data_IF_124605090538
#
_entry.id   IF_124605090538
#
_cell.length_a   1.000
_cell.length_b   1.000
_cell.length_c   1.000
_cell.angle_alpha   90.00
_cell.angle_beta   90.00
_cell.angle_gamma   90.00
#
_symmetry.space_group_name_H-M   'P 1'
#
loop_
_entity.id
_entity.type
_entity.pdbx_description
1 polymer ?
#
# COMPACT_ATOMS: atom_id res chain seq x y z
N UNK A 1 33.04 -18.76 35.80
CA UNK A 1 32.36 -19.13 35.09
C UNK A 1 30.71 -19.79 35.00
N UNK A 2 29.46 -18.97 34.28
CA UNK A 2 28.62 -18.84 34.98
C UNK A 2 28.11 -20.32 34.88
N UNK A 3 26.79 -21.21 35.06
CA UNK A 3 26.96 -22.55 34.87
C UNK A 3 25.68 -22.29 33.87
N UNK A 4 25.95 -23.58 32.81
CA UNK A 4 24.74 -23.36 32.16
C UNK A 4 23.40 -23.44 32.66
N UNK A 5 22.97 -22.68 32.60
CA UNK A 5 20.87 -22.61 33.31
C UNK A 5 20.21 -23.76 32.64
N UNK A 6 20.01 -24.97 34.08
CA UNK A 6 18.95 -25.99 33.22
C UNK A 6 18.07 -25.42 32.36
N UNK A 7 18.48 -26.32 31.29
CA UNK A 7 17.21 -25.79 30.00
C UNK A 7 15.65 -26.69 30.84
N UNK A 8 15.13 -26.19 30.54
CA UNK A 8 13.72 -26.98 31.19
C UNK A 8 13.17 -27.67 30.07
N UNK A 9 12.61 -28.65 30.35
CA UNK A 9 12.62 -30.29 29.51
C UNK A 9 11.71 -30.76 29.11
N UNK A 10 10.59 -29.72 28.91
CA UNK A 10 9.30 -29.84 28.63
C UNK A 10 8.63 -29.12 27.37
N UNK A 11 8.00 -29.52 26.34
CA UNK A 11 7.77 -28.93 25.37
C UNK A 11 6.49 -27.51 25.41
N UNK A 12 5.67 -27.48 26.78
CA UNK A 12 4.93 -25.94 26.96
C UNK A 12 6.03 -25.33 27.26
N UNK A 13 6.97 -25.50 27.93
CA UNK A 13 8.09 -24.83 28.61
C UNK A 13 8.66 -23.95 27.90
N UNK A 14 9.16 -24.72 26.34
CA UNK A 14 9.85 -23.89 25.47
C UNK A 14 8.99 -23.27 24.90
N UNK A 15 7.59 -23.46 24.35
CA UNK A 15 6.56 -22.35 24.27
C UNK A 15 6.42 -21.30 24.77
N UNK A 16 6.16 -21.46 26.11
CA UNK A 16 6.50 -20.25 26.73
C UNK A 16 7.63 -19.17 27.18
N UNK A 17 9.08 -20.11 27.14
CA UNK A 17 10.26 -19.07 27.12
C UNK A 17 10.46 -18.40 25.72
N UNK A 18 10.10 -19.06 24.89
CA UNK A 18 9.64 -18.19 23.36
C UNK A 18 8.91 -17.08 23.78
N UNK A 19 7.56 -17.58 23.80
CA UNK A 19 6.55 -16.09 24.55
C UNK A 19 7.34 -15.22 25.30
N UNK A 20 8.22 -15.58 26.30
CA UNK A 20 8.24 -14.54 27.46
C UNK A 20 9.40 -13.40 27.07
N UNK A 21 10.63 -14.61 26.01
CA UNK A 21 11.18 -13.81 25.31
C UNK A 21 11.33 -12.83 24.15
N UNK A 22 10.49 -13.08 23.30
CA UNK A 22 9.44 -12.10 22.31
C UNK A 22 8.85 -11.13 22.79
N UNK A 23 8.36 -11.19 23.62
CA UNK A 23 7.58 -9.72 24.67
C UNK A 23 8.55 -8.84 25.33
N UNK A 24 9.83 -9.63 26.15
CA UNK A 24 11.04 -9.18 26.57
C UNK A 24 11.74 -8.53 25.02
N UNK A 25 11.47 -8.82 23.69
CA UNK A 25 12.18 -7.92 22.99
C UNK A 25 11.41 -7.09 22.59
N UNK A 26 10.03 -6.66 22.90
CA UNK A 26 9.36 -5.50 22.56
C UNK A 26 8.41 -6.19 20.98
N UNK A 27 7.87 -7.27 21.12
CA UNK A 27 6.70 -7.73 20.33
C UNK A 27 5.47 -7.59 21.09
N UNK A 28 4.31 -6.97 20.71
CA UNK A 28 2.79 -7.11 21.47
C UNK A 28 2.33 -8.30 21.51
N UNK A 29 2.60 -9.16 20.48
CA UNK A 29 1.76 -10.14 20.39
C UNK A 29 2.60 -11.67 19.98
N UNK A 30 1.85 -12.62 20.68
CA UNK A 30 2.77 -13.61 20.31
C UNK A 30 1.72 -15.08 20.02
N UNK A 31 2.07 -15.60 19.23
CA UNK A 31 1.08 -16.99 18.93
C UNK A 31 1.66 -18.12 18.29
N UNK A 32 1.33 -19.20 18.35
CA UNK A 32 1.69 -20.36 17.79
C UNK A 32 1.04 -21.22 16.79
N UNK A 33 1.01 -21.80 15.72
CA UNK A 33 1.12 -22.17 14.64
C UNK A 33 1.28 -23.16 14.15
N UNK A 34 0.38 -24.62 13.92
CA UNK A 34 1.23 -25.45 12.98
C UNK A 34 1.29 -24.84 11.86
N UNK A 35 2.75 -25.57 11.01
CA UNK A 35 3.03 -24.73 9.54
C UNK A 35 2.21 -25.68 8.48
N UNK A 36 0.73 -24.99 8.94
CA UNK A 36 0.02 -25.75 7.83
C UNK A 36 -0.81 -24.87 7.74
N UNK A 37 -1.38 -24.69 6.59
CA UNK A 37 -2.49 -23.31 6.25
C UNK A 37 -4.03 -24.23 5.96
N UNK A 38 -5.28 -23.77 6.53
CA UNK A 38 -5.93 -24.17 6.70
C UNK A 38 -6.66 -24.33 4.50
N UNK A 39 -7.19 -25.30 4.35
CA UNK A 39 -7.80 -25.31 2.83
C UNK A 39 -8.40 -24.33 2.29
N UNK A 40 -9.39 -23.44 3.21
CA UNK A 40 -10.05 -22.13 2.87
C UNK A 40 -8.84 -21.32 2.33
N UNK A 41 -8.25 -21.25 2.94
CA UNK A 41 -7.12 -19.83 2.77
C UNK A 41 -5.87 -20.16 1.23
N UNK A 42 -6.01 -21.45 0.80
CA UNK A 42 -5.43 -21.90 0.07
C UNK A 42 -6.65 -21.51 -1.07
N UNK A 43 -7.27 -22.08 -0.91
CA UNK A 43 -8.62 -21.79 -2.06
C UNK A 43 -9.02 -20.34 -2.29
N UNK A 44 -8.57 -19.55 -1.25
CA UNK A 44 -9.39 -18.15 -1.55
C UNK A 44 -7.37 -17.31 -2.24
N UNK A 45 -6.60 -17.59 -2.03
CA UNK A 45 -5.74 -17.37 -2.66
C UNK A 45 -5.31 -18.00 -4.40
N UNK A 46 -6.08 -19.04 -4.75
CA UNK A 46 -6.35 -19.85 -6.15
C UNK A 46 -7.50 -18.78 -6.76
N UNK A 47 -8.25 -18.39 -6.01
CA UNK A 47 -9.52 -17.54 -6.42
C UNK A 47 -8.79 -16.13 -7.17
N UNK A 48 -8.74 -15.65 -5.94
CA UNK A 48 -8.37 -14.22 -5.80
C UNK A 48 -6.76 -14.20 -6.73
N UNK A 49 -5.39 -15.69 -7.74
CA UNK A 49 -5.51 -15.45 -8.31
C UNK A 49 -6.02 -15.33 -9.73
N UNK A 50 -7.05 -16.51 -9.66
CA UNK A 50 -7.80 -16.59 -11.34
C UNK A 50 -8.60 -15.22 -11.72
N UNK A 51 -9.32 -14.57 -10.60
CA UNK A 51 -10.00 -13.61 -10.74
C UNK A 51 -8.93 -12.62 -11.47
N UNK A 52 -7.28 -12.52 -11.01
CA UNK A 52 -6.74 -11.41 -11.81
C UNK A 52 -6.74 -10.11 -11.11
N UNK A 53 -7.15 -10.12 -9.45
CA UNK A 53 -7.35 -9.53 -8.47
C UNK A 53 -6.27 -8.57 -7.98
N UNK A 54 -5.37 -9.10 -8.04
CA UNK A 54 -3.47 -9.30 -7.82
C UNK A 54 -3.06 -8.18 -8.57
N UNK A 55 -3.68 -7.44 -9.82
CA UNK A 55 -3.38 -6.30 -10.67
C UNK A 55 -1.72 -6.80 -11.33
N UNK A 56 -0.85 -5.55 -10.96
CA UNK A 56 0.30 -6.12 -11.19
C UNK A 56 1.64 -6.72 -10.63
N UNK A 57 0.82 -7.13 -9.41
CA UNK A 57 1.41 -8.03 -8.71
C UNK A 57 1.88 -9.31 -8.72
N UNK A 58 2.52 -9.89 -9.84
CA UNK A 58 2.73 -11.38 -11.14
C UNK A 58 3.65 -11.91 -10.11
N UNK A 59 4.18 -11.76 -9.09
CA UNK A 59 5.37 -12.45 -7.98
C UNK A 59 3.83 -13.20 -6.88
N UNK A 60 2.83 -12.32 -6.95
CA UNK A 60 1.32 -13.46 -6.37
C UNK A 60 1.33 -14.84 -6.86
N UNK A 61 1.06 -15.08 -8.08
CA UNK A 61 0.92 -16.09 -8.96
C UNK A 61 2.45 -16.81 -9.52
N UNK A 62 3.71 -16.50 -9.15
CA UNK A 62 4.75 -16.96 -9.64
C UNK A 62 5.00 -17.74 -8.41
N UNK A 63 4.52 -17.35 -7.06
CA UNK A 63 4.79 -18.16 -5.62
C UNK A 63 3.70 -18.17 -4.84
N UNK A 64 2.36 -18.66 -6.31
CA UNK A 64 1.63 -19.44 -5.55
C UNK A 64 1.49 -20.70 -4.51
N UNK A 65 1.80 -22.05 -5.15
CA UNK A 65 2.37 -22.70 -4.21
C UNK A 65 3.36 -22.76 -3.23
N UNK A 66 4.49 -21.92 -3.07
CA UNK A 66 4.89 -21.20 -2.02
C UNK A 66 4.05 -20.64 -1.06
N UNK A 67 3.05 -19.98 -1.04
CA UNK A 67 2.37 -19.11 -0.46
C UNK A 67 1.08 -19.87 0.24
N UNK A 68 0.79 -20.77 -0.56
CA UNK A 68 -0.36 -21.87 -0.02
C UNK A 68 -0.09 -22.57 0.83
N UNK A 69 1.55 -23.45 1.33
CA UNK A 69 2.04 -24.27 1.68
C UNK A 69 3.02 -23.82 2.69
N UNK A 70 3.28 -23.76 3.99
CA UNK A 70 4.72 -23.46 4.68
C UNK A 70 5.69 -24.50 4.39
N UNK A 71 5.20 -25.94 4.17
CA UNK A 71 6.21 -27.01 3.88
C UNK A 71 6.81 -26.86 2.47
N UNK A 72 5.92 -26.03 1.86
CA UNK A 72 6.75 -25.82 0.01
C UNK A 72 7.86 -24.86 0.24
N UNK A 73 7.78 -23.85 0.89
CA UNK A 73 8.63 -23.05 1.09
C UNK A 73 9.64 -23.61 2.20
N UNK A 74 9.41 -24.14 3.05
CA UNK A 74 10.69 -24.77 4.20
C UNK A 74 10.01 -26.43 4.34
N UNK A 75 10.34 -27.17 4.09
CA UNK A 75 9.80 -28.66 4.17
C UNK A 75 9.90 -29.03 5.63
N UNK A 76 11.27 -28.42 6.48
CA UNK A 76 11.62 -29.13 7.55
C UNK A 76 10.24 -28.03 8.78
N UNK A 77 9.71 -27.41 8.29
CA UNK A 77 8.78 -26.31 8.75
C UNK A 77 7.62 -27.41 9.24
N UNK A 78 7.78 -27.34 10.82
CA UNK A 78 6.67 -28.05 12.13
C UNK A 78 5.62 -26.95 12.80
N UNK A 79 6.42 -25.88 13.36
CA UNK A 79 5.54 -25.05 13.70
C UNK A 79 6.07 -23.58 13.13
N UNK A 80 5.26 -22.75 13.40
CA UNK A 80 5.69 -21.39 13.42
C UNK A 80 5.35 -20.42 14.49
N UNK A 81 5.80 -19.54 14.68
CA UNK A 81 5.76 -19.07 15.70
C UNK A 81 5.55 -17.16 15.09
N UNK A 82 4.70 -16.72 15.52
CA UNK A 82 3.73 -15.72 14.86
C UNK A 82 3.74 -14.33 16.11
N UNK A 83 4.65 -13.51 15.19
CA UNK A 83 4.81 -12.50 16.19
C UNK A 83 3.90 -11.09 15.68
N UNK A 84 3.42 -10.14 16.49
CA UNK A 84 2.63 -8.91 15.72
C UNK A 84 3.21 -7.49 16.79
N UNK A 85 3.26 -6.59 16.13
CA UNK A 85 3.92 -5.46 16.89
C UNK A 85 3.25 -4.27 16.36
N UNK A 86 2.67 -3.72 17.53
CA UNK A 86 1.89 -2.74 17.45
C UNK A 86 2.43 -1.34 16.47
N UNK A 87 1.47 -0.76 15.47
CA UNK A 87 1.74 0.64 14.73
C UNK A 87 0.63 1.55 15.68
N UNK A 88 -0.45 0.85 15.99
CA UNK A 88 -1.81 2.12 16.24
C UNK A 88 -1.40 3.43 16.43
N UNK A 89 -1.75 4.16 15.65
CA UNK A 89 -1.88 5.81 15.83
C UNK A 89 -2.26 6.12 17.25
N UNK A 90 -1.82 7.58 17.86
CA UNK A 90 -2.88 8.08 18.96
C UNK A 90 -3.67 8.63 18.33
N UNK A 91 -4.26 9.26 17.42
CA UNK A 91 -5.43 10.05 16.60
C UNK A 91 -6.00 9.45 15.77
N UNK A 92 -6.71 9.82 14.92
CA UNK A 92 -7.84 9.06 13.86
C UNK A 92 -7.15 9.64 12.65
N UNK A 93 -6.77 8.14 12.32
CA UNK A 93 -6.07 8.46 11.02
C UNK A 93 -6.78 9.21 9.65
N UNK A 94 -8.25 9.31 9.74
CA UNK A 94 -8.84 9.87 8.93
C UNK A 94 -8.96 11.59 8.47
N UNK A 95 -8.50 11.75 10.41
CA UNK A 95 -8.42 13.52 10.17
C UNK A 95 -7.32 13.82 9.10
N UNK A 96 -6.17 13.17 8.63
CA UNK A 96 -5.27 13.37 7.35
C UNK A 96 -6.09 13.48 6.20
N UNK A 97 -7.42 13.18 5.85
CA UNK A 97 -8.46 13.45 4.77
C UNK A 97 -8.70 14.69 5.02
N UNK A 98 -9.26 15.56 5.84
CA UNK A 98 -9.43 16.64 6.19
C UNK A 98 -9.42 17.97 5.42
N UNK A 99 -7.92 18.37 5.74
CA UNK A 99 -7.26 18.97 4.47
C UNK A 99 -6.58 18.16 3.20
N UNK A 100 -7.48 18.71 2.27
CA UNK A 100 -7.50 18.28 0.90
C UNK A 100 -6.45 18.85 0.35
N UNK A 101 -5.18 20.04 0.91
CA UNK A 101 -4.63 20.81 0.40
C UNK A 101 -2.99 20.23 0.93
N UNK A 102 -3.05 19.45 1.82
CA UNK A 102 -1.96 18.49 2.43
C UNK A 102 -2.49 16.89 2.34
N UNK A 103 -1.20 15.97 2.01
CA UNK A 103 -0.61 14.52 1.55
C UNK A 103 -1.38 13.72 3.05
N UNK A 104 -2.58 12.53 2.57
CA UNK A 104 -2.44 11.89 3.26
C UNK A 104 -1.32 10.45 3.37
N UNK A 105 -1.08 10.23 4.06
CA UNK A 105 0.10 8.78 4.37
C UNK A 105 -0.43 7.78 5.00
N UNK A 106 -0.63 7.01 5.02
CA UNK A 106 -1.51 5.98 6.04
C UNK A 106 -0.11 5.47 6.87
N UNK A 107 -0.78 5.16 8.07
CA UNK A 107 0.08 5.34 9.50
C UNK A 107 0.97 4.60 9.76
N UNK A 108 1.17 3.00 8.66
CA UNK A 108 1.96 2.17 8.72
C UNK A 108 3.75 2.70 8.27
N UNK A 109 3.17 3.93 7.44
CA UNK A 109 4.03 4.41 6.85
C UNK A 109 5.12 5.71 7.14
N UNK A 110 4.70 6.22 8.22
CA UNK A 110 4.69 7.79 8.67
C UNK A 110 5.88 7.33 9.40
N UNK A 111 6.62 6.42 10.07
CA UNK A 111 7.33 5.97 10.62
C UNK A 111 8.70 5.04 9.74
N UNK A 112 9.88 4.68 10.65
CA UNK A 112 11.08 3.81 9.98
C UNK A 112 9.81 2.53 9.32
N UNK A 113 10.97 2.02 8.43
CA UNK A 113 10.55 1.51 7.63
C UNK A 113 10.50 -0.11 8.55
N UNK A 114 8.98 -0.53 8.57
CA UNK A 114 8.87 -2.08 9.33
C UNK A 114 9.40 -3.39 9.48
N UNK A 115 9.75 -3.17 8.11
CA UNK A 115 10.67 -4.09 7.31
C UNK A 115 11.61 -4.49 8.17
N UNK A 116 12.71 -3.32 8.08
CA UNK A 116 14.18 -3.37 8.72
C UNK A 116 13.75 -3.84 10.34
N UNK A 117 12.82 -2.47 10.62
CA UNK A 117 12.62 -2.79 12.74
C UNK A 117 12.31 -4.26 12.57
N UNK A 118 11.28 -5.09 12.28
CA UNK A 118 10.81 -6.48 12.59
C UNK A 118 11.84 -7.30 12.18
N UNK A 119 12.25 -7.31 11.19
CA UNK A 119 13.25 -8.37 10.75
C UNK A 119 14.60 -8.43 11.87
N UNK A 120 15.21 -7.14 12.38
CA UNK A 120 16.12 -7.15 13.26
C UNK A 120 15.48 -7.89 14.61
N UNK A 121 14.40 -7.44 14.54
CA UNK A 121 13.63 -8.33 15.95
C UNK A 121 13.71 -10.07 15.60
N UNK A 122 12.96 -10.29 14.77
CA UNK A 122 12.57 -11.68 14.82
C UNK A 122 14.45 -12.60 14.43
N UNK A 123 15.28 -11.84 13.86
CA UNK A 123 16.94 -12.13 13.98
C UNK A 123 17.35 -12.11 14.95
N UNK A 124 16.98 -11.44 16.20
CA UNK A 124 17.44 -11.35 17.60
C UNK A 124 16.86 -12.83 18.14
N UNK A 125 15.37 -12.72 18.33
CA UNK A 125 14.40 -13.59 18.70
C UNK A 125 15.64 -15.35 18.37
N UNK A 126 15.69 -15.16 17.16
CA UNK A 126 15.97 -16.36 16.04
C UNK A 126 16.88 -16.81 16.50
N UNK A 127 18.14 -16.33 16.78
CA UNK A 127 19.58 -16.35 17.84
C UNK A 127 19.35 -16.70 18.87
N UNK A 128 18.17 -16.24 19.63
CA UNK A 128 18.38 -16.42 21.06
C UNK A 128 17.54 -18.02 20.88
N UNK A 129 16.50 -18.44 20.19
CA UNK A 129 15.73 -19.66 20.04
C UNK A 129 17.17 -21.09 20.35
N UNK A 130 18.27 -20.40 18.99
CA UNK A 130 18.88 -21.49 18.23
C UNK A 130 20.05 -21.69 19.10
N UNK A 131 20.11 -21.27 20.00
CA UNK A 131 21.28 -21.15 21.16
C UNK A 131 21.08 -21.79 22.27
N UNK A 132 19.33 -22.12 22.58
CA UNK A 132 18.85 -23.24 23.62
C UNK A 132 18.39 -24.36 23.25
N UNK A 133 17.85 -24.62 21.96
CA UNK A 133 17.04 -25.67 21.48
C UNK A 133 17.40 -26.28 20.02
N UNK A 134 18.08 -27.56 20.11
CA UNK A 134 18.61 -28.23 18.96
C UNK A 134 17.02 -27.33 17.48
N UNK A 135 17.13 -27.06 16.54
CA UNK A 135 16.69 -26.77 15.35
C UNK A 135 16.99 -25.82 14.70
N UNK A 136 16.61 -26.05 13.72
CA UNK A 136 16.45 -25.22 12.31
C UNK A 136 15.46 -24.31 12.09
N UNK A 137 16.16 -23.44 11.82
CA UNK A 137 14.71 -22.18 11.67
C UNK A 137 14.65 -21.14 10.01
N UNK A 138 13.99 -20.36 10.02
CA UNK A 138 13.81 -19.46 9.16
C UNK A 138 12.89 -17.90 9.77
N UNK A 139 13.07 -16.98 9.00
CA UNK A 139 12.64 -15.58 9.37
C UNK A 139 11.94 -14.54 8.44
N UNK A 140 10.67 -14.65 8.61
CA UNK A 140 9.93 -13.71 7.41
C UNK A 140 9.36 -12.78 8.04
N UNK A 141 9.05 -11.68 6.74
CA UNK A 141 8.07 -10.44 7.47
C UNK A 141 8.06 -9.47 5.85
N UNK A 142 6.50 -9.66 5.39
CA UNK A 142 5.82 -8.93 4.16
C UNK A 142 6.46 -9.58 3.04
N UNK A 143 8.11 -9.56 2.82
CA UNK A 143 8.41 -9.81 1.42
C UNK A 143 8.63 -11.28 0.96
N UNK A 144 8.75 -12.30 1.20
CA UNK A 144 8.64 -13.37 1.95
C UNK A 144 7.03 -13.89 1.46
N UNK A 145 6.86 -15.00 0.74
CA UNK A 145 5.25 -15.88 0.40
C UNK A 145 5.16 -16.70 1.46
N UNK A 146 4.54 -16.00 2.19
CA UNK A 146 4.13 -16.71 3.63
C UNK A 146 2.52 -15.89 3.24
N UNK A 147 2.14 -16.52 3.74
CA UNK A 147 0.17 -16.06 4.14
C UNK A 147 0.40 -15.68 5.86
N UNK A 148 0.77 -14.05 6.05
CA UNK A 148 0.94 -13.77 7.61
C UNK A 148 0.00 -14.40 7.97
N UNK A 149 -1.54 -13.09 7.66
CA UNK A 149 -2.41 -13.11 7.90
C UNK A 149 -3.72 -14.56 8.66
N UNK A 150 -3.50 -15.26 7.73
CA UNK A 150 -4.10 -16.81 7.90
C UNK A 150 -3.28 -17.39 9.39
N UNK A 151 -2.04 -17.25 8.88
CA UNK A 151 -1.18 -17.72 9.74
C UNK A 151 -1.42 -17.30 11.62
N UNK A 152 -1.34 -15.70 11.37
CA UNK A 152 -1.81 -15.17 12.83
C UNK A 152 -3.23 -15.44 13.16
N UNK A 153 -4.23 -16.01 12.60
CA UNK A 153 -5.43 -16.03 12.61
C UNK A 153 -5.40 -17.57 13.74
N UNK A 154 -4.81 -18.82 12.68
CA UNK A 154 -4.50 -20.12 13.05
C UNK A 154 -3.29 -20.13 14.93
N UNK A 155 -2.89 -18.68 14.56
CA UNK A 155 -2.16 -18.53 15.90
C UNK A 155 -2.80 -17.78 17.24
N UNK A 156 -3.73 -17.15 16.55
CA UNK A 156 -4.27 -16.98 17.59
C UNK A 156 -4.06 -15.26 18.22
N UNK A 157 -3.80 -14.68 17.24
CA UNK A 157 -3.39 -13.24 17.07
C UNK A 157 -4.14 -12.05 17.47
N UNK A 158 -5.94 -12.87 16.15
CA UNK A 158 -6.42 -12.17 15.75
C UNK A 158 -7.74 -12.53 14.67
N UNK A 159 -8.43 -12.08 14.15
CA UNK A 159 -9.09 -12.86 12.89
C UNK A 159 -8.84 -12.15 11.36
N UNK A 160 -8.90 -12.48 10.41
CA UNK A 160 -8.69 -11.40 9.17
C UNK A 160 -10.28 -11.31 8.99
N UNK A 161 -10.40 -10.13 9.37
CA UNK A 161 -11.77 -9.15 9.38
C UNK A 161 -12.12 -9.07 7.45
N UNK A 162 -13.45 -8.77 7.57
CA UNK A 162 -13.89 -8.22 6.34
C UNK A 162 -13.11 -7.40 4.97
N UNK A 163 -12.42 -6.57 5.81
CA UNK A 163 -11.74 -5.76 4.64
C UNK A 163 -10.28 -6.30 4.78
N UNK A 164 -10.00 -7.47 4.72
CA UNK A 164 -8.60 -9.06 4.52
C UNK A 164 -7.25 -8.26 5.23
N UNK A 165 -7.29 -7.56 6.62
CA UNK A 165 -5.97 -7.29 7.14
C UNK A 165 -6.43 -7.75 8.80
N UNK A 166 -5.29 -8.69 9.45
CA UNK A 166 -5.86 -8.68 10.76
C UNK A 166 -6.73 -7.83 12.02
N UNK A 167 -7.28 -8.42 12.46
CA UNK A 167 -7.87 -7.38 13.37
C UNK A 167 -7.73 -8.45 14.49
N UNK A 168 -6.84 -7.60 15.59
CA UNK A 168 -6.66 -7.87 17.16
C UNK A 168 -7.93 -7.78 18.14
N UNK A 169 -8.43 -8.66 19.40
CA UNK A 169 -8.90 -8.59 20.28
C UNK A 169 -8.42 -7.06 21.12
N UNK A 170 -6.73 -7.16 21.24
CA UNK A 170 -6.13 -5.97 22.23
C UNK A 170 -5.58 -5.13 21.19
N UNK A 171 -4.70 -4.92 20.13
CA UNK A 171 -4.49 -3.79 18.95
C UNK A 171 -5.05 -3.84 17.85
N UNK A 172 -6.80 -3.69 17.75
CA UNK A 172 -7.55 -3.37 16.88
C UNK A 172 -6.82 -4.23 15.73
N UNK A 173 -6.94 -3.19 14.85
CA UNK A 173 -6.22 -3.50 13.07
C UNK A 173 -4.90 -3.14 12.82
N UNK A 174 -3.95 -2.39 13.83
CA UNK A 174 -2.81 -2.14 13.68
C UNK A 174 -1.26 -3.12 14.25
N UNK A 175 -1.72 -4.27 13.90
CA UNK A 175 -0.65 -4.75 14.16
C UNK A 175 0.58 -5.30 12.71
N UNK A 176 1.03 -5.10 12.61
CA UNK A 176 2.37 -5.42 12.14
C UNK A 176 3.06 -6.74 12.20
N UNK A 177 3.02 -7.87 11.42
CA UNK A 177 3.29 -8.91 11.27
C UNK A 177 4.66 -9.45 11.01
N UNK A 178 5.05 -10.55 11.82
CA UNK A 178 6.55 -11.35 11.57
C UNK A 178 6.40 -12.61 11.83
N UNK A 179 7.31 -13.52 11.18
CA UNK A 179 6.92 -14.84 11.70
C UNK A 179 8.25 -15.98 11.58
N UNK A 180 8.11 -16.64 12.59
CA UNK A 180 9.51 -17.83 12.75
C UNK A 180 9.15 -18.57 12.73
N UNK A 181 9.30 -19.26 11.27
CA UNK A 181 9.31 -21.09 10.99
C UNK A 181 10.11 -22.30 11.90
N UNK A 182 9.30 -22.58 12.42
CA UNK A 182 10.69 -24.00 13.29
C UNK A 182 10.61 -24.91 12.66
N UNK A 183 11.80 -25.97 12.57
CA UNK A 183 11.46 -27.40 12.71
C UNK A 183 11.43 -28.05 14.09
N UNK A 184 11.03 -27.68 15.13
CA UNK A 184 10.78 -27.94 16.23
C UNK A 184 8.89 -27.99 16.11
N UNK A 185 8.79 -29.32 16.68
CA UNK A 185 7.33 -29.64 17.23
C UNK A 185 6.98 -28.93 18.24
N UNK A 186 5.68 -27.71 18.25
CA UNK A 186 4.99 -26.95 19.13
C UNK A 186 3.88 -27.31 19.17
N UNK A 187 2.96 -27.14 20.39
CA UNK A 187 1.81 -27.37 20.40
C UNK A 187 1.30 -26.02 19.97
N UNK A 188 0.06 -25.52 18.70
CA UNK A 188 -0.26 -24.09 18.45
C UNK A 188 -1.33 -23.87 19.76
N UNK A 189 -1.50 -22.95 19.44
CA UNK A 189 -2.31 -21.60 20.48
C UNK A 189 -3.37 -22.05 19.49
N UNK A 190 -5.00 -21.96 20.35
CA UNK A 190 -6.22 -21.60 19.91
C UNK A 190 -6.56 -20.83 18.48
N UNK A 191 -7.17 -21.38 17.72
CA UNK A 191 -7.28 -20.56 16.25
C UNK A 191 -8.36 -19.31 17.11
N UNK A 192 -8.12 -17.90 16.35
CA UNK A 192 -9.38 -17.47 16.73
C UNK A 192 -10.54 -17.06 16.00
N UNK A 193 -11.34 -17.07 16.56
CA UNK A 193 -12.96 -16.92 15.76
C UNK A 193 -12.92 -15.49 15.11
N UNK A 194 -13.53 -15.49 13.94
CA UNK A 194 -14.38 -14.13 13.54
C UNK A 194 -16.00 -13.19 14.25
N UNK A 195 -14.93 -12.37 14.47
CA UNK A 195 -15.89 -11.16 15.49
C UNK A 195 -16.39 -10.06 14.50
N UNK A 196 -16.23 -10.12 13.29
CA UNK A 196 -16.95 -9.03 12.32
C UNK A 196 -18.98 -9.26 12.32
N UNK A 197 -19.25 -10.69 12.24
CA UNK A 197 -20.49 -10.44 12.36
C UNK A 197 -21.68 -9.79 11.21
N UNK A 198 -22.35 -9.13 11.76
CA UNK A 198 -22.98 -8.42 10.48
C UNK A 198 -22.74 -7.12 10.06
N UNK A 199 -21.63 -6.91 10.75
CA UNK A 199 -20.88 -5.08 10.78
C UNK A 199 -20.54 -5.05 8.90
N UNK A 200 -20.67 -4.06 8.54
CA UNK A 200 -20.36 -3.82 7.47
C UNK A 200 -19.49 -2.73 6.81
N UNK A 201 -19.20 -1.69 7.82
CA UNK A 201 -18.33 -0.45 8.17
C UNK A 201 -17.18 -0.15 7.04
N UNK A 202 -16.26 -1.14 7.22
CA UNK A 202 -15.33 -1.34 6.11
C UNK A 202 -15.83 -1.55 4.63
N UNK A 203 -16.72 -2.24 4.07
CA UNK A 203 -16.98 -1.96 3.07
C UNK A 203 -17.81 -1.00 2.47
N UNK A 204 -18.10 -0.38 3.24
CA UNK A 204 -19.24 0.85 3.30
C UNK A 204 -18.01 2.29 2.75
N UNK A 205 -17.43 1.95 4.03
CA UNK A 205 -16.77 2.90 3.93
C UNK A 205 -15.00 2.90 2.86
N UNK A 206 -15.28 2.53 2.21
CA UNK A 206 -14.33 1.94 0.74
C UNK A 206 -14.59 2.99 -0.09
N UNK A 207 -13.67 4.07 -0.10
CA UNK A 207 -13.90 4.66 -1.35
C UNK A 207 -14.20 3.90 -3.19
N UNK A 208 -13.62 3.50 -3.06
CA UNK A 208 -13.46 2.84 -4.34
C UNK A 208 -14.26 1.47 -4.66
N UNK A 209 -15.09 0.96 -3.43
CA UNK A 209 -15.63 -0.50 -3.38
C UNK A 209 -14.85 -1.38 -4.16
N UNK A 210 -13.80 -1.34 -3.29
CA UNK A 210 -12.25 -2.26 -3.46
C UNK A 210 -12.93 -3.69 -3.16
N UNK A 211 -13.74 -3.92 -2.15
CA UNK A 211 -14.41 -5.20 -1.49
C UNK A 211 -15.29 -6.00 -2.17
N UNK A 212 -15.54 -6.58 -3.65
CA UNK A 212 -16.77 -6.90 -4.20
C UNK A 212 -17.62 -8.00 -3.54
N UNK A 213 -16.63 -8.48 -2.03
CA UNK A 213 -18.12 -9.01 -0.99
C UNK A 213 -17.09 -9.10 0.13
N UNK A 214 -17.40 -9.13 1.88
CA UNK A 214 -16.88 -9.40 2.63
C UNK A 214 -15.89 -10.07 2.59
N UNK A 215 -14.45 -10.33 3.13
CA UNK A 215 -13.40 -10.99 3.14
C UNK A 215 -12.83 -11.11 1.61
N UNK A 216 -12.69 -10.44 0.08
CA UNK A 216 -12.81 -10.51 -0.79
C UNK A 216 -12.07 -8.82 -1.40
N UNK A 217 -11.18 -8.74 -1.69
CA UNK A 217 -10.41 -7.37 -1.99
C UNK A 217 -10.43 -7.61 -3.87
N UNK A 218 -10.46 -6.69 -4.07
CA UNK A 218 -10.09 -6.66 -5.88
C UNK A 218 -9.05 -5.55 -5.67
N UNK A 219 -7.62 -5.70 -5.40
CA UNK A 219 -6.36 -4.84 -5.37
C UNK A 219 -6.52 -3.77 -6.70
N UNK A 220 -6.70 -4.27 -7.68
CA UNK A 220 -6.65 -3.00 -8.69
C UNK A 220 -7.93 -1.63 -8.50
N UNK A 221 -8.85 -1.63 -7.58
CA UNK A 221 -9.70 -1.16 -7.14
C UNK A 221 -9.31 -0.21 -6.09
N UNK A 222 -8.32 -0.98 -5.30
CA UNK A 222 -7.82 -0.57 -4.31
C UNK A 222 -6.92 0.67 -3.74
N UNK A 223 -7.24 1.57 -2.84
CA UNK A 223 -6.17 3.11 -3.06
C UNK A 223 -5.03 2.67 -2.89
N UNK A 224 -4.64 1.63 -1.56
CA UNK A 224 -3.68 1.03 -1.51
C UNK A 224 -2.80 0.38 -2.40
N UNK A 225 -3.25 -0.42 -3.41
CA UNK A 225 -2.42 -0.76 -4.61
C UNK A 225 -2.29 0.14 -5.20
N UNK A 226 -3.32 1.00 -5.59
CA UNK A 226 -3.34 2.04 -6.78
C UNK A 226 -1.91 2.78 -6.39
N UNK A 227 -1.50 3.17 -4.88
CA UNK A 227 -0.79 4.18 -4.89
C UNK A 227 0.31 3.91 -4.66
N UNK A 228 0.48 2.32 -4.34
CA UNK A 228 2.04 1.49 -4.01
C UNK A 228 2.23 0.87 -5.00
N UNK A 229 1.62 -0.34 -5.34
CA UNK A 229 2.08 -1.24 -6.24
C UNK A 229 1.90 -1.05 -7.85
N UNK A 230 0.49 -0.98 -8.39
CA UNK A 230 0.49 0.01 -9.50
C UNK A 230 1.32 0.82 -10.46
N UNK A 231 1.98 -0.19 -11.35
CA UNK A 231 2.94 0.93 -11.82
C UNK A 231 2.66 2.24 -13.08
N UNK A 232 1.86 2.08 -13.78
CA UNK A 232 0.79 2.80 -14.42
C UNK A 232 0.19 4.32 -14.54
N UNK A 233 -0.20 4.57 -15.55
CA UNK A 233 -1.23 5.29 -15.20
C UNK A 233 -2.58 5.01 -14.31
N UNK A 234 -2.90 5.42 -12.91
CA UNK A 234 -3.94 5.38 -12.17
C UNK A 234 -5.66 5.41 -13.38
N UNK A 235 -6.30 4.69 -13.29
CA UNK A 235 -7.70 4.72 -13.59
C UNK A 235 -8.20 5.92 -14.13
N UNK A 236 -8.92 6.58 -14.43
CA UNK A 236 -9.57 8.02 -14.59
C UNK A 236 -10.91 7.71 -13.81
N UNK A 237 -11.61 6.73 -13.39
CA UNK A 237 -12.94 6.50 -12.68
C UNK A 237 -12.13 6.85 -11.41
N UNK A 238 -11.10 6.12 -10.36
CA UNK A 238 -10.56 6.21 -9.61
C UNK A 238 -10.13 7.44 -8.98
N UNK A 239 -9.45 8.23 -9.81
CA UNK A 239 -8.60 9.82 -9.68
C UNK A 239 -9.04 10.35 -8.42
N UNK A 240 -10.25 10.80 -8.48
CA UNK A 240 -11.47 11.47 -7.99
C UNK A 240 -11.66 10.97 -6.34
N UNK A 241 -11.91 9.49 -6.55
CA UNK A 241 -11.98 8.66 -5.23
C UNK A 241 -11.08 8.82 -4.58
N UNK A 242 -9.54 9.07 -5.22
CA UNK A 242 -8.47 8.79 -4.27
C UNK A 242 -8.24 10.16 -3.22
N UNK A 243 -9.48 11.25 -3.38
CA UNK A 243 -8.83 12.18 -2.96
C UNK A 243 -7.47 12.51 -2.65
N UNK A 244 -6.77 12.92 -1.25
CA UNK A 244 -5.61 13.60 -1.22
C UNK A 244 -4.66 12.24 -0.29
N UNK A 245 -5.00 11.09 -0.68
CA UNK A 245 -4.13 9.61 -0.37
C UNK A 245 -3.30 9.43 -1.69
N UNK A 246 -1.55 10.10 -0.57
CA UNK A 246 -0.60 10.07 -1.75
C UNK A 246 -0.16 8.74 -1.44
N UNK A 247 0.03 7.80 -0.28
CA UNK A 247 1.01 6.89 -0.11
C UNK A 247 -0.04 6.14 1.12
N UNK A 248 -0.71 4.86 0.16
CA UNK A 248 -1.83 3.77 1.18
C UNK A 248 -2.68 4.42 1.03
N UNK A 249 -3.93 3.90 2.19
CA UNK A 249 -5.07 4.14 2.22
C UNK A 249 -5.31 3.33 3.85
N UNK A 250 -5.80 4.16 4.88
CA UNK A 250 -6.19 3.65 6.14
C UNK A 250 -7.73 3.51 6.22
N UNK A 251 -8.77 4.09 5.22
CA UNK A 251 -10.17 3.70 5.70
C UNK A 251 -10.90 3.00 6.38
N UNK A 252 -10.38 1.82 5.59
CA UNK A 252 -11.63 0.26 5.90
C UNK A 252 -10.87 0.08 7.21
N UNK A 253 -9.44 -0.02 7.71
CA UNK A 253 -9.02 -0.56 9.17
C UNK A 253 -9.60 0.74 9.75
N UNK A 254 -9.11 2.06 9.80
CA UNK A 254 -9.85 3.30 11.18
C UNK A 254 -11.25 3.09 11.21
N UNK A 255 -12.48 2.81 10.33
CA UNK A 255 -13.35 2.51 10.48
C UNK A 255 -14.34 1.48 11.58
N UNK A 256 -13.24 0.42 11.53
CA UNK A 256 -13.38 -0.67 12.39
C UNK A 256 -13.72 -0.39 13.57
N UNK A 257 -14.99 -0.74 14.06
CA UNK A 257 -15.52 -0.96 15.49
C UNK A 257 -14.45 -1.37 16.59
N UNK A 258 -13.43 -2.37 15.96
CA UNK A 258 -12.49 -3.14 17.29
C UNK A 258 -11.58 -2.36 17.45
N UNK A 259 -11.20 -1.44 17.04
CA UNK A 259 -9.87 0.02 16.96
C UNK A 259 -10.04 0.77 18.40
N UNK A 260 -11.49 0.82 18.83
CA UNK A 260 -12.02 1.08 20.04
C UNK A 260 -11.11 0.72 21.45
N UNK A 261 -10.65 -0.39 20.94
CA UNK A 261 -9.48 -1.30 21.72
C UNK A 261 -8.47 -0.95 21.67
N UNK A 262 -8.13 -0.86 20.53
CA UNK A 262 -7.09 -0.70 20.18
C UNK A 262 -6.17 0.66 21.03
N UNK A 263 -4.61 0.11 21.15
CA UNK A 263 -3.40 1.05 21.70
C UNK A 263 -2.89 1.82 20.74
N UNK A 264 -2.47 3.08 21.41
CA UNK A 264 -1.12 3.52 20.55
C UNK A 264 0.16 3.33 20.14
N UNK A 265 0.77 2.82 19.87
CA UNK A 265 2.03 2.67 19.89
C UNK A 265 3.25 2.95 20.85
N UNK A 266 3.50 2.14 21.56
CA UNK A 266 5.13 3.42 22.10
C UNK A 266 6.28 2.97 21.37
N UNK A 267 6.07 2.58 20.56
CA UNK A 267 8.02 2.24 19.45
C UNK A 267 8.22 3.22 19.07
N UNK A 268 9.26 3.88 19.40
CA UNK A 268 9.92 5.17 18.97
C UNK A 268 10.18 4.83 17.08
N UNK A 269 10.13 3.73 17.04
CA UNK A 269 10.23 3.32 15.27
C UNK A 269 9.15 3.37 14.54
N UNK A 270 8.11 3.74 15.38
CA UNK A 270 7.28 3.52 14.39
C UNK A 270 6.05 4.63 14.61
N UNK A 271 6.63 5.49 15.50
CA UNK A 271 6.39 7.19 15.85
C UNK A 271 6.44 8.01 14.65
N UNK A 272 5.00 8.85 14.31
CA UNK A 272 5.16 9.46 13.04
C UNK A 272 6.26 10.69 13.10
N UNK A 273 7.02 10.35 11.73
CA UNK A 273 7.57 12.26 11.47
C UNK A 273 6.64 12.99 11.03
N UNK A 274 7.18 14.51 11.44
CA UNK A 274 6.48 15.44 11.55
C UNK A 274 6.28 16.01 10.13
N UNK A 275 7.08 15.42 9.43
CA UNK A 275 7.43 16.01 8.09
C UNK A 275 6.45 14.97 7.32
N UNK A 276 6.06 13.80 7.60
CA UNK A 276 5.25 13.12 7.22
C UNK A 276 3.71 12.69 7.71
N UNK A 277 3.07 13.53 8.89
CA UNK A 277 1.46 13.40 9.02
C UNK A 277 1.27 14.08 8.35
N UNK A 278 1.41 15.38 7.40
CA UNK A 278 0.30 15.50 6.60
C UNK A 278 1.12 16.92 5.72
N UNK A 279 2.57 16.50 4.91
CA UNK A 279 2.81 17.64 4.14
C UNK A 279 1.77 18.33 3.26
N UNK A 280 2.26 19.22 2.77
CA UNK A 280 1.74 19.72 1.76
C UNK A 280 1.98 19.62 0.17
N UNK A 281 0.93 19.65 -0.11
CA UNK A 281 0.71 18.83 -1.66
C UNK A 281 1.61 19.56 -2.55
N UNK A 282 2.07 20.78 -2.59
CA UNK A 282 2.70 21.64 -3.53
C UNK A 282 3.90 21.35 -3.24
N UNK A 283 4.50 21.22 -1.78
CA UNK A 283 5.89 20.96 -1.64
C UNK A 283 6.61 19.71 -2.04
N UNK A 284 5.24 18.66 -1.79
CA UNK A 284 5.54 17.21 -2.73
C UNK A 284 5.77 17.37 -4.07
N UNK A 285 4.97 17.83 -4.84
CA UNK A 285 5.46 18.39 -6.07
C UNK A 285 6.23 19.02 -6.81
N UNK A 286 7.04 19.52 -5.62
CA UNK A 286 8.51 19.87 -6.08
C UNK A 286 9.86 19.09 -5.82
N UNK A 287 9.48 17.88 -5.58
CA UNK A 287 10.90 17.42 -4.60
C UNK A 287 11.26 16.48 -6.30
N UNK A 288 12.31 16.89 -6.32
CA UNK A 288 13.03 15.89 -7.56
C UNK A 288 13.65 14.56 -6.58
N UNK A 289 14.59 14.21 -7.64
CA UNK A 289 15.01 12.76 -7.23
C UNK A 289 15.64 12.77 -6.02
N UNK A 290 16.90 13.87 -5.54
CA UNK A 290 17.65 13.65 -4.51
C UNK A 290 16.84 14.05 -2.80
N UNK A 291 15.77 14.93 -3.33
CA UNK A 291 15.07 15.79 -2.04
C UNK A 291 14.25 14.24 -2.07
N UNK A 292 13.66 14.16 -2.68
CA UNK A 292 12.50 12.44 -2.57
C UNK A 292 13.62 11.41 -1.94
N UNK A 293 14.69 11.05 -2.19
CA UNK A 293 14.93 9.97 -1.13
C UNK A 293 15.83 10.43 -0.21
N UNK A 294 16.18 11.75 0.22
CA UNK A 294 16.73 12.08 1.83
C UNK A 294 15.12 12.53 2.10
N UNK A 295 14.24 12.73 1.73
CA UNK A 295 12.81 12.65 2.60
C UNK A 295 12.49 11.48 3.15
N UNK A 296 12.28 10.48 2.40
CA UNK A 296 11.89 9.10 2.33
C UNK A 296 13.17 8.33 3.01
N UNK A 297 13.66 8.64 3.42
CA UNK A 297 15.06 7.65 3.78
C UNK A 297 14.71 7.05 4.97
N UNK A 298 15.25 5.77 4.65
CA UNK A 298 14.58 4.88 5.90
C UNK A 298 12.78 4.81 6.37
N UNK A 299 12.29 4.70 5.36
CA UNK A 299 10.98 5.23 5.01
C UNK A 299 10.64 3.73 4.39
N UNK A 300 9.38 3.09 4.07
CA UNK A 300 8.84 2.46 3.34
C UNK A 300 8.45 2.76 2.44
N UNK A 301 7.98 4.14 2.42
CA UNK A 301 7.54 5.27 0.70
C UNK A 301 8.89 4.99 0.07
N UNK A 302 10.18 5.15 0.43
CA UNK A 302 11.07 5.43 -0.80
C UNK A 302 11.39 4.19 -1.76
N UNK A 303 10.76 3.10 -1.08
CA UNK A 303 10.61 2.04 -2.87
C UNK A 303 9.81 2.11 -3.67
N UNK A 304 8.99 3.35 -3.77
CA UNK A 304 8.16 3.07 -4.59
C UNK A 304 8.56 3.98 -6.01
N UNK A 305 9.45 4.85 -5.47
CA UNK A 305 10.58 5.86 -6.05
C UNK A 305 9.73 7.22 -6.61
N UNK A 306 10.17 8.34 -7.08
CA UNK A 306 9.98 9.60 -7.36
C UNK A 306 8.78 9.53 -8.49
N UNK A 307 8.60 8.93 -9.43
CA UNK A 307 7.65 9.14 -10.21
C UNK A 307 6.30 8.61 -9.87
N UNK A 308 6.22 7.84 -9.45
CA UNK A 308 5.34 6.85 -8.87
C UNK A 308 4.54 8.14 -7.76
N UNK A 309 5.06 8.37 -7.05
CA UNK A 309 5.13 9.06 -5.68
C UNK A 309 4.47 10.33 -6.21
N UNK A 310 4.99 10.88 -7.29
CA UNK A 310 4.69 12.37 -7.73
C UNK A 310 3.16 12.05 -8.17
N UNK A 311 2.89 10.72 -9.13
CA UNK A 311 1.68 10.38 -10.01
C UNK A 311 0.27 10.89 -8.89
N UNK A 312 0.79 10.14 -7.57
CA UNK A 312 -0.19 9.97 -6.75
C UNK A 312 -0.38 11.52 -6.32
N UNK A 313 0.56 12.44 -6.04
CA UNK A 313 0.53 13.54 -5.61
C UNK A 313 -0.27 14.51 -6.11
N UNK A 314 -0.17 14.47 -7.78
CA UNK A 314 -0.18 15.05 -9.04
C UNK A 314 -2.39 14.87 -8.85
N UNK A 315 -2.46 13.66 -8.52
CA UNK A 315 -3.82 13.19 -8.69
C UNK A 315 -4.38 13.74 -7.54
N UNK A 316 -3.53 13.85 -5.97
CA UNK A 316 -4.63 14.34 -5.10
C UNK A 316 -4.23 15.85 -5.22
N UNK A 317 -3.28 16.91 -5.54
CA UNK A 317 -3.68 17.71 -6.06
C UNK A 317 -4.99 18.48 -7.17
N UNK A 318 -5.36 17.21 -8.06
CA UNK A 318 -6.77 17.43 -8.90
C UNK A 318 -7.62 17.43 -7.97
N UNK A 319 -7.84 16.79 -6.99
CA UNK A 319 -8.77 16.65 -5.77
C UNK A 319 -9.16 18.03 -4.98
N UNK A 320 -7.85 18.86 -5.09
CA UNK A 320 -8.02 19.88 -4.08
C UNK A 320 -9.25 20.90 -4.70
N UNK A 321 -10.00 21.60 -3.88
CA UNK A 321 -11.38 22.23 -4.09
C UNK A 321 -10.52 23.60 -3.88
N UNK A 322 -10.54 24.57 -4.80
CA UNK A 322 -10.49 26.12 -5.10
C UNK A 322 -9.19 26.17 -4.99
N UNK A 323 -8.22 25.72 -5.77
CA UNK A 323 -6.67 25.75 -6.32
C UNK A 323 -5.94 26.98 -6.03
N UNK A 324 -5.36 27.53 -5.35
CA UNK A 324 -4.20 29.08 -5.64
C UNK A 324 -3.94 28.86 -6.73
N UNK A 325 -2.79 30.20 -7.53
CA UNK A 325 -1.96 29.98 -8.35
C UNK A 325 -0.64 29.32 -8.22
N UNK A 326 -0.42 29.26 -6.55
CA UNK A 326 0.89 28.57 -6.82
C UNK A 326 0.37 27.34 -7.12
N UNK A 327 -0.01 26.37 -6.69
CA UNK A 327 -0.96 25.15 -7.28
C UNK A 327 -0.77 24.63 -8.44
N UNK A 328 -1.45 25.94 -8.99
CA UNK A 328 -1.47 25.40 -10.66
C UNK A 328 -0.10 25.74 -11.36
N UNK A 329 0.57 26.30 -11.02
CA UNK A 329 1.76 26.61 -11.02
C UNK A 329 2.30 25.71 -10.88
N UNK A 330 2.23 25.10 -9.68
CA UNK A 330 3.18 24.20 -9.31
C UNK A 330 3.05 22.80 -10.34
N UNK A 331 1.58 22.50 -10.69
CA UNK A 331 0.96 21.47 -11.57
C UNK A 331 1.58 21.31 -12.99
N UNK A 332 1.87 22.91 -13.35
CA UNK A 332 2.25 23.74 -14.85
C UNK A 332 3.58 22.80 -14.85
N UNK A 333 4.14 23.27 -14.24
CA UNK A 333 5.56 23.24 -14.24
C UNK A 333 6.00 21.24 -14.02
N UNK A 334 5.05 20.44 -13.80
CA UNK A 334 5.08 18.65 -13.97
C UNK A 334 5.08 18.71 -15.25
N UNK A 335 4.04 18.99 -16.11
CA UNK A 335 4.34 18.74 -17.62
C UNK A 335 5.46 18.59 -18.32
N UNK A 336 6.49 19.61 -17.64
CA UNK A 336 7.94 19.47 -18.51
C UNK A 336 8.60 18.21 -18.03
N UNK A 337 7.97 17.54 -16.80
CA UNK A 337 9.33 16.12 -16.03
C UNK A 337 9.33 14.81 -16.40
N UNK A 338 10.72 14.71 -16.37
CA UNK A 338 11.25 13.80 -17.62
C UNK A 338 10.76 12.09 -17.33
N UNK A 339 9.39 12.60 -16.74
CA UNK A 339 8.94 11.18 -16.70
C UNK A 339 7.72 11.09 -16.84
N UNK A 340 7.39 10.37 -17.93
CA UNK A 340 6.05 10.16 -18.40
C UNK A 340 5.13 10.43 -17.50
N UNK A 341 5.01 9.47 -16.68
CA UNK A 341 3.91 8.93 -15.51
C UNK A 341 3.51 10.30 -14.59
N UNK A 342 4.40 10.93 -14.84
CA UNK A 342 4.60 12.04 -14.11
C UNK A 342 3.78 13.67 -14.59
N UNK A 343 4.18 13.50 -16.04
CA UNK A 343 3.85 14.31 -17.18
C UNK A 343 2.24 14.18 -17.50
N UNK A 344 1.54 12.58 -17.43
CA UNK A 344 0.42 12.46 -17.76
C UNK A 344 -0.46 12.86 -16.45
N UNK A 345 0.16 12.67 -15.29
CA UNK A 345 -0.98 12.49 -14.11
C UNK A 345 -0.93 14.28 -14.17
N UNK A 346 0.31 15.30 -14.68
CA UNK A 346 -0.13 16.71 -14.59
C UNK A 346 -1.10 17.02 -15.25
N UNK A 347 -1.49 16.18 -16.76
CA UNK A 347 -2.14 17.13 -17.55
C UNK A 347 -3.71 16.55 -16.60
N UNK A 348 -4.08 15.35 -16.20
CA UNK A 348 -5.10 15.43 -15.71
C UNK A 348 -5.08 16.35 -14.39
N UNK A 349 -4.26 16.30 -13.24
CA UNK A 349 -4.48 17.36 -12.70
C UNK A 349 -4.82 18.92 -12.89
N UNK A 350 -3.96 19.28 -14.07
CA UNK A 350 -4.36 20.50 -14.11
C UNK A 350 -5.55 20.93 -15.19
N UNK A 351 -6.19 19.82 -15.41
CA UNK A 351 -7.78 19.82 -16.39
C UNK A 351 -8.64 20.01 -15.22
N UNK A 352 -8.26 19.68 -13.93
CA UNK A 352 -9.25 19.64 -12.74
C UNK A 352 -9.12 21.45 -11.93
N UNK A 353 -7.80 21.61 -11.98
CA UNK A 353 -6.98 22.66 -11.12
C UNK A 353 -7.06 24.36 -12.05
N UNK A 354 -6.67 23.99 -13.12
CA UNK A 354 -6.69 25.48 -13.87
C UNK A 354 -7.55 25.82 -14.20
N UNK A 355 -7.79 27.30 -14.91
CA UNK A 355 -8.66 27.91 -15.80
C UNK A 355 -8.56 27.52 -17.03
N UNK A 356 -10.10 27.14 -17.96
CA UNK A 356 -9.92 26.71 -19.01
C UNK A 356 -9.02 26.76 -20.03
N UNK A 357 -8.97 28.69 -19.93
CA UNK A 357 -8.04 29.06 -21.07
C UNK A 357 -6.46 28.61 -20.81
N UNK A 358 -6.34 28.51 -19.55
CA UNK A 358 -4.40 28.17 -19.00
C UNK A 358 -4.58 26.67 -19.83
N UNK A 359 -5.73 25.98 -19.60
CA UNK A 359 -5.85 23.86 -20.03
C UNK A 359 -5.74 24.09 -21.48
N UNK A 360 -6.76 24.84 -22.40
CA UNK A 360 -6.26 24.96 -23.99
C UNK A 360 -5.10 25.43 -24.31
N UNK A 361 -4.53 26.49 -23.54
CA UNK A 361 -3.37 27.27 -23.89
C UNK A 361 -2.27 25.76 -24.13
N UNK A 362 -2.23 24.82 -22.90
CA UNK A 362 -1.10 23.95 -22.40
C UNK A 362 -1.44 22.36 -23.54
N UNK A 363 -2.42 22.38 -23.88
CA UNK A 363 -3.13 21.47 -24.61
C UNK A 363 -2.80 21.53 -25.99
N UNK A 364 -2.66 23.26 -26.55
CA UNK A 364 -2.17 23.19 -27.71
C UNK A 364 -0.97 23.18 -28.26
N UNK A 365 -0.28 23.44 -27.36
CA UNK A 365 1.02 23.68 -27.29
C UNK A 365 1.95 22.74 -27.27
N UNK A 366 1.71 21.48 -26.14
CA UNK A 366 2.05 20.18 -26.05
C UNK A 366 1.73 18.81 -26.50
N UNK A 367 0.35 18.82 -26.72
CA UNK A 367 -0.31 17.90 -27.18
C UNK A 367 0.66 17.23 -28.92
N UNK A 368 0.85 18.08 -29.18
CA UNK A 368 1.15 17.59 -30.67
C UNK A 368 3.09 17.47 -30.81
N UNK A 369 3.37 17.80 -29.77
CA UNK A 369 5.28 17.43 -29.60
C UNK A 369 5.25 16.36 -28.33
N UNK A 370 3.98 16.12 -27.50
CA UNK A 370 4.44 14.93 -26.65
C UNK A 370 4.94 13.38 -27.78
N UNK A 371 6.02 12.83 -27.26
CA UNK A 371 6.37 11.92 -27.86
C UNK A 371 5.54 10.31 -26.83
N UNK A 372 5.15 10.38 -25.73
CA UNK A 372 4.69 9.19 -24.91
C UNK A 372 3.54 9.23 -25.48
N UNK A 373 3.14 8.15 -25.76
CA UNK A 373 1.40 7.49 -26.35
C UNK A 373 0.86 7.64 -25.35
N UNK A 374 1.33 7.27 -23.56
CA UNK A 374 0.57 7.27 -22.56
C UNK A 374 -0.02 8.96 -22.14
N UNK A 375 1.01 9.88 -22.30
CA UNK A 375 0.57 11.37 -22.29
C UNK A 375 -0.12 11.41 -23.37
N UNK A 376 0.12 11.25 -24.39
CA UNK A 376 -1.22 11.41 -25.66
C UNK A 376 -2.76 10.99 -24.93
N UNK A 377 -2.53 9.86 -24.32
CA UNK A 377 -3.83 9.41 -24.11
C UNK A 377 -4.62 10.48 -22.83
N UNK A 378 -3.72 10.83 -22.28
CA UNK A 378 -3.96 11.77 -20.89
C UNK A 378 -4.96 13.01 -21.43
N UNK A 379 -3.89 13.51 -22.85
CA UNK A 379 -5.11 14.42 -23.34
C UNK A 379 -5.92 14.43 -24.11
N UNK A 380 -5.94 13.40 -24.84
CA UNK A 380 -7.12 12.65 -25.56
C UNK A 380 -8.56 12.61 -25.12
N UNK A 381 -7.99 12.19 -23.50
CA UNK A 381 -9.38 12.28 -22.45
C UNK A 381 -10.31 13.19 -21.86
N UNK A 382 -9.29 14.76 -22.53
CA UNK A 382 -9.85 15.56 -22.02
C UNK A 382 -10.50 16.73 -23.41
N UNK A 383 -10.60 15.47 -24.05
CA UNK A 383 -11.43 16.31 -25.39
C UNK A 383 -12.43 15.33 -26.08
N UNK A 384 -12.75 13.88 -25.80
CA UNK A 384 -13.30 12.89 -25.85
C UNK A 384 -13.99 12.60 -24.78
N UNK A 385 -14.71 12.89 -23.19
CA UNK A 385 -15.94 12.19 -22.36
C UNK A 385 -15.60 10.65 -22.65
N UNK A 386 -15.33 9.83 -21.81
CA UNK A 386 -16.25 8.28 -22.12
C UNK A 386 -16.93 8.59 -22.21
N UNK A 387 -17.59 7.57 -23.41
CA UNK A 387 -18.80 7.45 -23.96
C UNK A 387 -19.10 8.32 -24.90
N UNK A 388 -18.44 9.11 -25.43
CA UNK A 388 -18.75 10.20 -26.39
C UNK A 388 -18.39 9.43 -28.09
N UNK A 389 -19.51 9.26 -28.98
CA UNK A 389 -18.75 8.47 -30.33
C UNK A 389 -17.85 9.26 -31.00
N UNK A 390 -17.04 8.55 -31.79
CA UNK A 390 -15.44 9.07 -32.47
C UNK A 390 -16.23 10.30 -33.12
N UNK A 391 -17.24 10.20 -33.87
CA UNK A 391 -18.04 11.32 -34.59
C UNK A 391 -18.42 12.71 -34.12
N UNK A 392 -18.44 12.92 -32.71
CA UNK A 392 -18.26 13.69 -31.75
C UNK A 392 -17.45 14.40 -31.62
N UNK A 393 -16.01 13.70 -31.40
CA UNK A 393 -14.58 14.11 -30.83
C UNK A 393 -14.14 15.41 -32.15
N UNK A 394 -14.57 16.19 -32.26
CA UNK A 394 -13.88 17.43 -33.37
C UNK A 394 -12.76 17.37 -33.57
N UNK A 395 -12.39 17.01 -35.05
CA UNK A 395 -10.83 17.35 -35.74
C UNK A 395 -10.02 18.30 -35.27
N UNK A 396 -8.87 18.24 -34.90
CA UNK A 396 -8.23 19.24 -34.71
C UNK A 396 -7.88 20.10 -36.14
N UNK A 397 -8.33 21.73 -35.83
CA UNK A 397 -8.11 22.69 -36.73
C UNK A 397 -6.96 22.28 -37.96
N UNK A 398 -7.33 22.00 -38.42
CA UNK A 398 -6.63 22.07 -40.08
C UNK A 398 -5.83 22.88 -40.46
N UNK A 399 -4.41 23.60 -40.56
CA UNK A 399 -4.15 25.03 -41.02
C UNK A 399 -4.53 24.51 -42.36
N UNK A 400 -5.32 25.56 -42.97
CA UNK A 400 -5.79 25.29 -44.42
C UNK A 400 -4.79 26.78 -44.55
N UNK A 401 -3.29 26.29 -44.96
CA UNK A 401 -2.55 27.08 -45.88
C UNK A 401 -3.12 27.23 -47.31
N UNK A 402 -3.63 28.84 -47.26
CA UNK A 402 -4.39 29.31 -48.69
C UNK A 402 -3.08 29.90 -49.40
N UNK A 403 -2.27 29.18 -49.92
CA UNK A 403 -1.01 29.96 -50.49
C UNK A 403 -2.32 31.12 -51.75
N UNK A 404 -1.65 31.62 -51.70
CA UNK A 404 -2.01 32.96 -53.03
C UNK A 404 -0.69 32.66 -53.72
N UNK A 405 -1.73 32.36 -55.12
CA UNK A 405 -0.70 32.22 -56.63
C UNK A 405 -1.59 33.78 -57.28
N UNK A 406 -0.35 34.56 -57.22
CA UNK A 406 -0.02 35.23 -58.01
C UNK A 406 -0.17 35.15 -59.84
N UNK A 407 -0.95 35.02 -60.57
CA UNK A 407 -1.08 35.27 -62.17
C UNK A 407 -0.50 36.05 -62.71
N UNK A 408 0.57 36.28 -63.07
CA UNK A 408 0.83 37.24 -64.21
C UNK A 408 0.35 36.58 -65.85
N UNK A 409 0.58 37.46 -66.90
CA UNK A 409 -0.85 37.29 -67.75
C UNK A 409 0.12 37.46 -69.14
N UNK A 410 -0.52 36.19 -69.42
CA UNK A 410 -0.14 36.34 -71.60
C UNK A 410 -1.55 35.69 -71.94
N UNK A 411 -1.94 36.21 -73.18
CA UNK A 411 -1.75 36.89 -74.16
C UNK A 411 -3.05 37.25 -74.78
#
# INVERSE_FOLDING_TARGET
MPAPARHPRGEENIREAIRAEALAMGFDAVGFAAAALADTARAGLEEYIARGYHGDMGWLSETAARRGNPQILWPQARSVVVLGLNYGPSEDPLAANADPTRGAISVYAQGRDYHDTIKKRLKALARWIVARWPGELKVFVDTAPVMEKPLAQQAGLGWQGKHTNLVSLEFGSWLFLGEIYLSLDLTPDPTEADHCGSCRNCLDACPTAAFPAPYRLDARRCISYLTIEHKGPIPLEFRPLIGNRVYGCDDCLAVCPWNKFARATADPAFLPRQELTAPRLAALARLDDAAFRALFAGTAIKRIGRGRFLRNVLIAIGNVPSPDTDLVETVRRCLDDPAELVRGAAVWALSRVAPPVLLAREARNRYLREESETVRQEWDHLHCPPGAAAAECGAAPRQTSRMMRCGRPAA
#
